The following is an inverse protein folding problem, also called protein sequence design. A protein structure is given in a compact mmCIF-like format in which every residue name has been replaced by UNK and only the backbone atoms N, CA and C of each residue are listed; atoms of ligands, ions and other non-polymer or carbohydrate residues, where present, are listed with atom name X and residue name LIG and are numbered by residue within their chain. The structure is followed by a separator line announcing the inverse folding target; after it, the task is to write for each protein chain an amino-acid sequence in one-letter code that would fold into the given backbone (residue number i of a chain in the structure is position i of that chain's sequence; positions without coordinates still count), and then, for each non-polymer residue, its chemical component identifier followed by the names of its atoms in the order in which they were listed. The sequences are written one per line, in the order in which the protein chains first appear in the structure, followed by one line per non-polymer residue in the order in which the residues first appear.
data_IF_941963299823
#
_entry.id   IF_941963299823
#
_cell.length_a   1.000
_cell.length_b   1.000
_cell.length_c   1.000
_cell.angle_alpha   90.00
_cell.angle_beta   90.00
_cell.angle_gamma   90.00
#
_symmetry.space_group_name_H-M   'P 1'
#
loop_
_entity.id
_entity.type
_entity.pdbx_description
1 polymer ?
#
# COMPACT_ATOMS: atom_id res chain seq x y z
N UNK A 1 -24.32 -23.73 -89.68
CA UNK A 1 -23.97 -25.04 -88.97
C UNK A 1 -22.87 -25.28 -88.00
N UNK A 2 -22.34 -25.37 -87.08
CA UNK A 2 -21.24 -25.26 -86.49
C UNK A 2 -20.53 -24.53 -85.45
N UNK A 3 -20.85 -24.78 -84.41
CA UNK A 3 -19.84 -24.34 -83.21
C UNK A 3 -18.59 -24.62 -82.96
N UNK A 4 -18.23 -24.07 -81.88
CA UNK A 4 -16.82 -24.40 -81.21
C UNK A 4 -15.58 -23.33 -81.30
N UNK A 5 -14.78 -23.09 -80.04
CA UNK A 5 -14.69 -23.58 -78.85
C UNK A 5 -14.08 -22.30 -78.54
N UNK A 6 -14.41 -21.99 -76.61
CA UNK A 6 -13.63 -21.23 -76.58
C UNK A 6 -11.93 -21.20 -76.30
N UNK A 7 -11.03 -20.03 -75.47
CA UNK A 7 -10.08 -20.23 -74.95
C UNK A 7 -9.89 -18.81 -74.57
N UNK A 8 -10.16 -19.02 -73.20
CA UNK A 8 -9.52 -18.02 -72.04
C UNK A 8 -8.13 -17.63 -71.63
N UNK A 9 -8.04 -16.40 -71.93
CA UNK A 9 -6.47 -16.00 -71.40
C UNK A 9 -7.04 -14.83 -70.27
N UNK A 10 -7.24 -15.29 -69.07
CA UNK A 10 -6.52 -14.59 -68.22
C UNK A 10 -5.51 -13.81 -67.63
N UNK A 11 -5.73 -12.36 -68.07
CA UNK A 11 -4.48 -11.64 -67.02
C UNK A 11 -4.68 -10.96 -65.79
N UNK A 12 -4.02 -11.46 -65.03
CA UNK A 12 -4.28 -10.90 -63.60
C UNK A 12 -3.32 -9.72 -63.34
N UNK A 13 -4.02 -8.41 -63.34
CA UNK A 13 -3.68 -7.45 -62.80
C UNK A 13 -2.95 -7.68 -61.11
N UNK A 14 -1.80 -7.84 -60.59
CA UNK A 14 -1.19 -7.69 -59.72
C UNK A 14 -0.89 -6.03 -58.84
N UNK A 15 -2.05 -5.74 -58.53
CA UNK A 15 -2.25 -4.80 -57.37
C UNK A 15 -1.02 -5.13 -56.43
N UNK A 16 -0.29 -4.61 -56.21
CA UNK A 16 1.05 -3.99 -54.88
C UNK A 16 -0.21 -3.48 -53.52
N UNK A 17 -0.63 -3.77 -53.14
CA UNK A 17 -1.06 -3.26 -51.96
C UNK A 17 -0.01 -2.87 -50.36
N UNK A 18 0.06 -1.58 -50.61
CA UNK A 18 1.20 -1.03 -49.14
C UNK A 18 0.59 -2.08 -47.87
N UNK A 19 1.67 -3.15 -47.95
CA UNK A 19 1.75 -3.47 -46.20
C UNK A 19 1.62 -2.55 -45.28
N UNK A 20 0.33 -2.42 -44.39
CA UNK A 20 0.27 -1.84 -43.51
C UNK A 20 1.29 -2.82 -42.51
N UNK A 21 2.23 -2.18 -42.15
CA UNK A 21 2.85 -2.98 -40.92
C UNK A 21 2.12 -2.32 -39.56
N UNK A 22 1.81 -3.35 -38.87
CA UNK A 22 0.79 -2.63 -37.26
C UNK A 22 2.30 -2.03 -36.65
N UNK A 23 1.43 -0.45 -37.06
CA UNK A 23 2.76 0.14 -35.85
C UNK A 23 2.50 -0.43 -34.53
N UNK A 24 3.45 -0.79 -33.53
CA UNK A 24 3.48 -0.97 -32.08
C UNK A 24 2.94 -0.25 -31.21
N UNK A 25 1.61 -1.07 -31.02
CA UNK A 25 0.80 -0.04 -30.01
C UNK A 25 1.45 0.18 -28.82
N UNK A 26 2.16 1.19 -28.62
CA UNK A 26 2.46 2.32 -27.29
C UNK A 26 1.31 1.87 -26.66
N UNK A 27 1.38 1.55 -25.18
CA UNK A 27 0.61 1.23 -24.71
C UNK A 27 0.13 2.92 -24.08
N UNK A 28 -1.56 2.96 -24.30
CA UNK A 28 -2.34 4.32 -24.31
C UNK A 28 -2.22 5.03 -23.05
N UNK A 29 -2.48 6.05 -22.97
CA UNK A 29 -2.52 6.94 -21.67
C UNK A 29 -3.87 6.57 -20.75
N UNK A 30 -4.54 5.82 -20.97
CA UNK A 30 -5.71 4.66 -20.23
C UNK A 30 -4.65 3.76 -19.31
N UNK A 31 -3.65 3.35 -19.42
CA UNK A 31 -2.87 2.66 -18.35
C UNK A 31 -2.16 3.84 -17.45
N UNK A 32 -1.57 4.46 -17.97
CA UNK A 32 -1.01 5.58 -16.98
C UNK A 32 -2.12 6.34 -16.21
N UNK A 33 -3.15 6.75 -16.25
CA UNK A 33 -4.34 6.53 -16.04
C UNK A 33 -4.60 5.89 -14.51
N UNK A 34 -4.63 4.37 -15.01
CA UNK A 34 -4.59 3.57 -14.25
C UNK A 34 -3.85 3.43 -12.84
N UNK A 35 -2.60 3.15 -13.49
CA UNK A 35 -1.10 3.37 -12.16
C UNK A 35 -1.21 4.47 -11.39
N UNK A 36 -1.72 5.82 -11.81
CA UNK A 36 -1.70 7.48 -10.66
C UNK A 36 -2.94 7.17 -9.55
N UNK A 37 -3.79 7.11 -10.26
CA UNK A 37 -5.22 6.38 -9.92
C UNK A 37 -4.71 5.66 -8.52
N UNK A 38 -4.50 4.51 -8.70
CA UNK A 38 -3.92 3.58 -7.53
C UNK A 38 -3.29 4.05 -6.33
N UNK A 39 -1.85 4.60 -7.26
CA UNK A 39 -1.16 6.07 -6.34
C UNK A 39 -1.92 6.66 -5.75
N UNK A 40 -2.74 7.40 -6.08
CA UNK A 40 -3.37 8.46 -5.34
C UNK A 40 -4.35 7.54 -4.24
N UNK A 41 -4.91 6.56 -4.72
CA UNK A 41 -5.90 5.55 -3.36
C UNK A 41 -5.06 5.25 -2.56
N UNK A 42 -3.92 4.65 -2.46
CA UNK A 42 -2.68 4.05 -2.14
C UNK A 42 -2.42 4.96 -0.51
N UNK A 43 -1.77 6.29 -2.10
CA UNK A 43 -1.60 7.23 -0.78
C UNK A 43 -2.42 7.65 0.43
N UNK A 44 -4.03 8.32 -0.40
CA UNK A 44 -4.66 8.51 1.08
C UNK A 44 -5.38 7.34 1.86
N UNK A 45 -5.31 6.32 1.72
CA UNK A 45 -5.73 5.16 2.32
C UNK A 45 -4.51 5.18 3.84
N UNK A 46 -3.32 5.20 3.49
CA UNK A 46 -2.30 5.19 4.23
C UNK A 46 -1.97 6.40 4.97
N UNK A 47 -1.59 7.63 4.43
CA UNK A 47 -1.70 8.70 5.29
C UNK A 47 -2.99 8.69 6.46
N UNK A 48 -3.96 8.49 6.01
CA UNK A 48 -5.75 8.29 6.88
C UNK A 48 -5.48 7.45 7.65
N UNK A 49 -4.68 6.20 7.54
CA UNK A 49 -4.06 5.10 8.29
C UNK A 49 -3.35 6.08 9.84
N UNK A 50 -2.11 6.87 9.34
CA UNK A 50 -1.25 7.13 10.29
C UNK A 50 -2.08 7.94 11.15
N UNK A 51 -3.09 9.30 10.88
CA UNK A 51 -4.04 10.09 10.86
C UNK A 51 -4.77 9.75 12.20
N UNK A 52 -5.35 7.86 11.58
CA UNK A 52 -6.41 7.70 13.13
C UNK A 52 -5.60 7.35 14.05
N UNK A 53 -3.94 6.41 14.10
CA UNK A 53 -3.18 5.93 15.10
C UNK A 53 -3.06 7.34 15.73
N UNK A 54 -2.55 8.70 15.34
CA UNK A 54 -2.36 9.77 15.87
C UNK A 54 -3.11 10.31 17.09
N UNK A 55 -4.43 10.49 16.16
CA UNK A 55 -5.90 10.76 16.44
C UNK A 55 -6.16 9.50 18.14
N UNK A 56 -6.01 8.52 18.24
CA UNK A 56 -5.79 7.39 19.19
C UNK A 56 -4.72 7.98 19.88
N UNK A 57 -3.27 8.27 19.91
CA UNK A 57 -2.22 8.89 20.86
C UNK A 57 -2.77 9.66 21.26
N UNK A 58 -2.72 10.42 20.71
CA UNK A 58 -3.12 12.01 21.21
C UNK A 58 -4.67 11.59 22.70
N UNK A 59 -5.55 11.26 21.89
CA UNK A 59 -6.97 10.60 22.92
C UNK A 59 -6.68 10.09 24.22
N UNK A 60 -6.12 9.26 24.34
CA UNK A 60 -5.53 8.16 24.73
C UNK A 60 -4.38 8.69 26.49
N UNK A 61 -3.77 10.07 25.66
CA UNK A 61 -2.59 10.68 26.12
C UNK A 61 -3.74 11.73 27.22
N UNK A 62 -4.42 12.02 26.91
CA UNK A 62 -5.66 12.61 27.38
C UNK A 62 -6.49 12.05 28.44
N UNK A 63 -6.36 10.84 28.51
CA UNK A 63 -7.70 9.62 29.18
C UNK A 63 -8.71 10.17 28.80
N UNK A 64 -8.81 10.74 27.26
CA UNK A 64 -10.42 11.00 26.85
C UNK A 64 -10.82 9.30 25.91
N UNK A 65 -11.40 8.31 27.05
CA UNK A 65 -11.34 7.21 26.66
C UNK A 65 -12.67 6.95 25.31
N UNK A 66 -13.56 7.79 24.94
CA UNK A 66 -14.40 8.17 24.31
C UNK A 66 -14.04 8.37 22.79
N UNK A 67 -13.06 9.28 22.76
CA UNK A 67 -12.50 9.60 21.46
C UNK A 67 -11.69 8.69 21.19
N UNK A 68 -10.47 7.85 21.71
CA UNK A 68 -9.81 6.68 21.73
C UNK A 68 -10.55 5.63 21.05
N UNK A 69 -12.21 5.37 21.82
CA UNK A 69 -12.09 4.47 20.96
C UNK A 69 -12.97 4.61 19.62
N UNK A 70 -13.40 5.62 19.08
CA UNK A 70 -13.55 6.36 18.05
C UNK A 70 -12.30 5.87 17.13
N UNK A 71 -11.39 6.60 17.77
CA UNK A 71 -10.25 6.48 16.93
C UNK A 71 -9.75 5.24 16.75
N UNK A 72 -9.40 4.29 17.65
CA UNK A 72 -9.26 2.76 17.52
C UNK A 72 -10.18 2.36 16.62
N UNK A 73 -11.73 2.21 16.37
CA UNK A 73 -12.14 2.53 15.32
C UNK A 73 -12.18 2.35 13.83
N UNK A 74 -11.80 3.44 13.75
CA UNK A 74 -11.32 4.10 12.73
C UNK A 74 -10.05 3.34 12.00
N UNK A 75 -9.40 3.48 12.89
CA UNK A 75 -8.06 2.79 12.22
C UNK A 75 -8.22 1.45 12.15
N UNK A 76 -8.77 0.34 12.73
CA UNK A 76 -9.54 -1.18 12.45
C UNK A 76 -10.16 -0.96 11.02
N UNK A 77 -11.19 -0.02 10.66
CA UNK A 77 -12.03 0.60 9.60
C UNK A 77 -10.89 1.17 8.10
N UNK A 78 -10.27 2.24 8.34
CA UNK A 78 -9.11 1.87 7.26
C UNK A 78 -8.42 1.06 7.08
N UNK A 79 -7.53 0.20 8.05
CA UNK A 79 -7.04 -0.93 7.95
C UNK A 79 -7.72 -2.06 6.78
N UNK A 80 -9.11 -2.46 7.14
CA UNK A 80 -9.73 -3.23 6.37
C UNK A 80 -9.62 -2.30 5.01
N UNK A 81 -9.92 -1.42 4.62
CA UNK A 81 -9.92 -0.90 3.63
C UNK A 81 -8.30 -0.84 2.32
N UNK A 82 -7.72 -0.70 3.52
CA UNK A 82 -5.93 -1.10 2.86
C UNK A 82 -5.75 -2.23 2.14
N UNK A 83 -6.35 -3.58 3.19
CA UNK A 83 -6.46 -4.71 3.22
C UNK A 83 -7.29 -4.84 1.50
N UNK A 84 -8.85 -4.24 1.70
CA UNK A 84 -9.02 -5.15 0.49
C UNK A 84 -9.02 -4.21 -0.91
N UNK A 85 -8.29 -3.41 -0.62
CA UNK A 85 -7.95 -2.81 -2.04
C UNK A 85 -6.75 -3.72 -2.49
N UNK A 86 -5.86 -5.01 -1.99
CA UNK A 86 -5.39 -5.38 -3.11
C UNK A 86 -6.00 -6.64 -3.35
N UNK A 87 -6.91 -7.16 -2.97
CA UNK A 87 -8.06 -8.07 -3.29
C UNK A 87 -8.42 -8.13 -4.56
N UNK A 88 -8.15 -7.40 -5.72
CA UNK A 88 -8.77 -7.43 -6.81
C UNK A 88 -7.82 -7.88 -7.56
N UNK A 89 -6.31 -7.95 -7.06
CA UNK A 89 -4.79 -8.53 -7.55
C UNK A 89 -4.53 -9.96 -7.29
N UNK A 90 -4.79 -10.17 -5.97
CA UNK A 90 -4.41 -11.51 -5.06
C UNK A 90 -5.24 -12.21 -4.60
N UNK A 91 -6.92 -11.80 -4.89
CA UNK A 91 -7.91 -12.08 -3.97
C UNK A 91 -8.04 -12.25 -2.37
N UNK A 92 -9.51 -12.44 -2.15
CA UNK A 92 -9.63 -12.45 -0.62
C UNK A 92 -8.67 -12.80 0.75
N UNK A 93 -8.56 -14.41 0.15
CA UNK A 93 -7.35 -14.92 0.99
C UNK A 93 -6.32 -13.78 1.63
N UNK A 94 -5.10 -13.09 0.22
CA UNK A 94 -4.54 -12.40 0.44
C UNK A 94 -5.06 -11.18 1.64
N UNK A 95 -6.18 -10.51 1.01
CA UNK A 95 -6.54 -9.67 1.91
C UNK A 95 -6.37 -9.73 3.21
N UNK A 96 -7.37 -10.48 3.30
CA UNK A 96 -7.40 -11.05 4.92
C UNK A 96 -6.15 -11.30 5.52
N UNK A 97 -5.35 -11.92 5.07
CA UNK A 97 -3.98 -12.13 5.59
C UNK A 97 -3.42 -11.16 5.89
N UNK A 98 -2.90 -9.82 4.81
CA UNK A 98 -2.79 -8.25 5.02
C UNK A 98 -3.50 -7.76 6.31
N UNK A 99 -4.84 -7.46 6.61
CA UNK A 99 -5.56 -7.05 7.59
C UNK A 99 -5.08 -7.35 8.97
N UNK A 100 -4.94 -9.17 8.74
CA UNK A 100 -4.52 -9.76 10.21
C UNK A 100 -3.35 -9.60 10.61
N UNK A 101 -2.63 -9.04 9.56
CA UNK A 101 -0.71 -8.74 9.72
C UNK A 101 -1.02 -7.09 10.14
N UNK A 102 -1.81 -6.03 9.36
CA UNK A 102 -1.88 -5.14 9.70
C UNK A 102 -2.82 -4.88 11.43
N UNK A 103 -3.56 -5.75 11.96
CA UNK A 103 -3.89 -5.72 13.02
C UNK A 103 -2.91 -6.06 14.13
N UNK A 104 -1.79 -6.87 13.90
CA UNK A 104 -1.02 -7.01 14.15
C UNK A 104 -0.44 -5.81 14.72
N UNK A 105 -0.34 -5.22 13.59
CA UNK A 105 1.14 -3.70 13.71
C UNK A 105 0.16 -2.54 14.61
N UNK A 106 -1.15 -2.56 14.32
CA UNK A 106 -1.63 -1.57 15.22
C UNK A 106 -2.13 -1.69 16.56
N UNK A 107 -1.91 -3.10 17.00
CA UNK A 107 -2.25 -3.93 18.17
C UNK A 107 -0.86 -3.08 19.15
N UNK A 108 0.41 -3.38 18.61
CA UNK A 108 1.53 -3.44 18.95
C UNK A 108 2.08 -2.03 19.27
N UNK A 109 1.17 -0.60 18.03
CA UNK A 109 1.32 0.53 18.22
C UNK A 109 0.61 1.15 19.76
N UNK A 110 -0.73 0.50 19.96
CA UNK A 110 -1.77 0.84 20.72
C UNK A 110 -1.47 0.51 22.35
N UNK A 111 -0.27 -0.96 22.14
CA UNK A 111 -0.36 -1.05 23.68
C UNK A 111 1.55 -0.32 23.71
N UNK A 112 2.29 0.14 23.22
CA UNK A 112 3.39 1.30 23.07
C UNK A 112 2.34 2.14 23.88
N UNK A 113 1.54 2.53 23.08
CA UNK A 113 0.69 4.02 23.88
C UNK A 113 -0.07 3.84 24.82
N UNK A 114 -0.75 2.76 25.23
CA UNK A 114 -1.56 2.04 26.75
C UNK A 114 -0.38 2.09 27.60
N UNK A 115 1.04 1.65 27.26
CA UNK A 115 2.08 1.32 28.00
C UNK A 115 2.68 2.74 28.59
N UNK A 116 3.14 3.80 27.32
CA UNK A 116 3.54 5.19 28.40
C UNK A 116 2.53 5.67 28.81
N UNK A 117 1.17 5.54 28.37
CA UNK A 117 0.37 6.44 29.81
C UNK A 117 0.31 5.36 30.73
N UNK A 118 0.35 4.21 31.15
CA UNK A 118 0.41 3.33 32.16
C UNK A 118 1.82 3.57 33.16
N UNK A 119 2.97 4.09 32.13
CA UNK A 119 4.43 4.32 32.46
C UNK A 119 4.96 2.81 32.61
N UNK A 120 4.44 2.08 32.65
CA UNK A 120 5.22 -0.03 32.09
C UNK A 120 6.13 0.34 31.00
N UNK A 121 7.43 0.54 31.48
CA UNK A 121 8.55 0.33 30.65
C UNK A 121 8.54 -1.64 29.99
N UNK A 122 8.09 -2.68 30.85
CA UNK A 122 8.08 -3.50 30.34
C UNK A 122 6.96 -3.79 29.05
N UNK A 123 5.65 -2.91 29.42
CA UNK A 123 4.69 -3.03 27.97
C UNK A 123 5.65 -2.40 27.10
N UNK A 124 5.81 -1.02 27.20
CA UNK A 124 7.22 -0.20 25.69
C UNK A 124 8.05 -1.34 25.31
N UNK A 125 8.41 -1.95 25.88
CA UNK A 125 9.55 -3.53 25.33
C UNK A 125 9.01 -4.25 24.58
N UNK A 126 7.46 -5.01 25.29
CA UNK A 126 6.98 -5.94 24.52
C UNK A 126 6.24 -5.30 23.39
N UNK A 127 5.51 -4.07 23.21
CA UNK A 127 5.44 -3.49 21.90
C UNK A 127 6.15 -3.42 21.05
N UNK A 128 7.25 -3.29 21.42
CA UNK A 128 8.40 -2.68 20.22
C UNK A 128 8.91 -3.91 19.96
N UNK A 129 9.33 -4.90 20.69
CA UNK A 129 9.53 -6.42 20.02
C UNK A 129 8.65 -6.83 18.95
N UNK A 130 7.00 -6.83 19.66
CA UNK A 130 6.22 -6.83 18.43
C UNK A 130 6.19 -6.21 17.65
N UNK A 131 6.17 -4.88 17.13
CA UNK A 131 6.56 -4.06 16.08
C UNK A 131 7.57 -4.49 15.30
N UNK A 132 8.59 -4.96 16.16
CA UNK A 132 9.68 -5.60 15.38
C UNK A 132 9.19 -6.84 14.32
N UNK A 133 8.86 -8.12 15.24
CA UNK A 133 8.11 -9.02 14.67
C UNK A 133 7.12 -9.19 13.43
N UNK A 134 6.31 -8.03 13.75
CA UNK A 134 5.62 -7.57 12.81
C UNK A 134 5.62 -6.86 11.42
N UNK A 135 6.61 -6.13 11.46
CA UNK A 135 7.27 -5.98 10.35
C UNK A 135 8.42 -6.79 9.75
N UNK A 136 8.87 -7.54 9.79
CA UNK A 136 9.41 -9.29 9.78
C UNK A 136 8.43 -9.58 8.80
N UNK A 137 7.10 -10.33 9.50
CA UNK A 137 6.00 -10.91 8.79
C UNK A 137 5.54 -9.91 7.73
N UNK A 138 5.13 -8.56 8.13
CA UNK A 138 4.27 -8.10 6.57
C UNK A 138 5.40 -7.95 5.77
N UNK A 139 6.97 -7.65 5.87
CA UNK A 139 7.64 -7.72 4.71
C UNK A 139 7.94 -8.97 4.00
N UNK A 140 7.74 -10.29 4.54
CA UNK A 140 7.68 -11.75 4.24
C UNK A 140 6.36 -12.30 3.72
N UNK A 141 5.58 -11.30 3.97
CA UNK A 141 3.98 -11.43 3.54
C UNK A 141 3.97 -10.90 2.14
N UNK A 142 4.66 -9.51 2.04
CA UNK A 142 4.58 -8.51 0.85
C UNK A 142 5.33 -9.11 0.21
N UNK A 143 7.15 -9.50 0.36
CA UNK A 143 7.65 -9.86 -0.94
C UNK A 143 7.58 -11.24 -1.28
N UNK A 144 7.01 -11.79 -0.79
CA UNK A 144 6.30 -13.20 -1.37
C UNK A 144 5.07 -13.19 -2.44
N UNK A 145 4.10 -12.28 -2.04
CA UNK A 145 3.24 -12.13 -2.75
C UNK A 145 3.46 -11.30 -4.19
N UNK A 146 4.56 -10.24 -3.76
CA UNK A 146 5.19 -9.79 -5.26
C UNK A 146 6.66 -9.25 -5.27
N UNK A 147 7.03 -9.82 -5.96
CA UNK A 147 9.03 -10.12 -6.04
C UNK A 147 9.62 -8.83 -6.40
N UNK A 148 8.63 -7.95 -6.49
CA UNK A 148 9.21 -6.76 -7.19
C UNK A 148 9.63 -5.35 -5.98
N UNK A 149 9.23 -6.36 -4.58
CA UNK A 149 9.46 -5.83 -3.05
C UNK A 149 10.56 -6.35 -2.34
N UNK A 150 11.71 -6.26 -2.78
CA UNK A 150 12.98 -7.07 -2.16
C UNK A 150 12.72 -7.00 -0.32
N UNK A 151 12.99 -8.38 0.16
CA UNK A 151 11.94 -8.53 1.99
C UNK A 151 12.73 -7.64 2.80
N UNK A 152 14.10 -7.67 2.27
CA UNK A 152 15.10 -6.60 3.54
C UNK A 152 14.94 -5.03 3.33
N UNK A 153 14.68 -4.58 1.99
CA UNK A 153 14.51 -3.09 2.15
C UNK A 153 12.82 -3.10 2.56
N UNK A 154 11.39 -3.80 2.82
CA UNK A 154 10.30 -3.68 3.07
C UNK A 154 10.54 -3.74 4.67
N UNK A 155 11.37 -4.75 5.12
CA UNK A 155 11.59 -4.48 6.67
C UNK A 155 11.77 -3.46 7.07
N UNK A 156 12.87 -2.79 6.08
CA UNK A 156 14.06 -1.57 6.95
C UNK A 156 12.87 -0.46 7.23
N UNK A 157 11.60 -0.24 5.70
CA UNK A 157 10.72 0.49 5.92
C UNK A 157 9.67 0.66 6.84
N UNK A 158 9.57 -0.58 6.73
CA UNK A 158 8.32 -0.84 7.96
C UNK A 158 9.07 -0.95 9.59
N UNK A 159 10.18 -1.20 9.77
CA UNK A 159 10.72 -1.01 10.88
C UNK A 159 10.51 0.60 11.45
N UNK A 160 11.17 1.27 10.53
CA UNK A 160 11.49 3.10 10.45
C UNK A 160 9.74 3.08 10.79
N UNK A 161 8.78 2.97 10.08
CA UNK A 161 7.41 3.78 10.12
C UNK A 161 6.92 3.01 11.47
N UNK A 162 6.99 1.90 12.56
CA UNK A 162 7.15 1.42 13.71
C UNK A 162 7.86 2.35 14.36
N UNK A 163 9.34 2.61 14.33
CA UNK A 163 9.37 3.83 15.16
C UNK A 163 9.45 5.59 14.94
N UNK A 164 8.36 6.12 13.91
CA UNK A 164 7.89 6.83 13.98
C UNK A 164 6.67 7.55 14.90
N UNK A 165 6.10 6.14 14.91
CA UNK A 165 4.96 5.64 16.13
C UNK A 165 5.46 6.01 17.32
N UNK A 166 6.45 5.11 17.75
CA UNK A 166 7.07 5.06 19.00
C UNK A 166 7.42 6.69 19.34
N UNK A 167 8.53 7.22 18.59
CA UNK A 167 8.77 8.64 18.89
C UNK A 167 7.33 9.71 19.17
N UNK A 168 6.50 9.70 17.97
CA UNK A 168 5.51 10.17 18.12
C UNK A 168 4.92 10.00 19.40
N UNK A 169 4.57 8.92 20.01
CA UNK A 169 3.79 8.45 21.03
C UNK A 169 4.81 9.38 22.81
N UNK A 170 6.21 9.03 22.60
CA UNK A 170 6.72 9.40 23.33
C UNK A 170 6.97 10.87 23.81
N UNK A 171 6.99 11.40 22.17
CA UNK A 171 7.16 12.94 22.40
C UNK A 171 5.60 13.48 22.76
N UNK A 172 4.09 13.00 22.74
CA UNK A 172 3.29 13.69 23.12
C UNK A 172 3.43 13.71 24.67
N UNK A 173 3.78 12.15 24.84
CA UNK A 173 3.78 11.95 26.93
C UNK A 173 4.74 12.90 27.21
N UNK A 174 5.81 13.53 26.63
CA UNK A 174 6.36 14.45 27.06
C UNK A 174 6.22 15.54 27.23
N UNK A 175 4.60 15.87 26.36
CA UNK A 175 4.30 17.07 25.98
C UNK A 175 5.33 18.08 24.83
N UNK A 176 6.11 17.42 24.47
CA UNK A 176 7.08 18.02 23.22
C UNK A 176 6.24 18.31 21.74
N UNK A 177 5.57 19.05 21.67
CA UNK A 177 4.66 18.81 20.51
C UNK A 177 5.42 19.98 19.42
N UNK A 178 6.14 20.68 19.48
CA UNK A 178 7.34 21.01 18.36
C UNK A 178 8.48 19.79 17.99
N UNK A 179 8.56 18.75 18.79
CA UNK A 179 9.37 17.75 18.41
C UNK A 179 7.90 16.97 17.58
N UNK A 180 6.75 16.31 18.02
CA UNK A 180 6.07 15.60 17.87
C UNK A 180 5.44 16.52 16.15
N UNK A 181 5.01 17.56 15.89
CA UNK A 181 5.44 18.09 14.76
C UNK A 181 6.31 17.45 13.71
N UNK A 182 7.42 17.43 13.94
CA UNK A 182 8.40 17.20 12.98
C UNK A 182 8.71 15.59 12.64
N UNK A 183 8.30 15.22 13.98
CA UNK A 183 7.69 13.32 13.67
C UNK A 183 6.88 13.59 12.55
N UNK A 184 5.67 13.99 12.71
CA UNK A 184 4.57 13.99 12.09
C UNK A 184 4.88 14.01 10.56
N UNK A 185 5.57 15.52 10.45
CA UNK A 185 5.70 15.86 8.56
C UNK A 185 6.55 14.66 8.76
N UNK A 186 7.92 14.06 9.04
CA UNK A 186 8.56 12.80 8.24
C UNK A 186 7.89 11.55 8.28
N UNK A 187 6.68 11.37 9.27
CA UNK A 187 5.95 10.40 8.96
C UNK A 187 5.29 10.09 7.69
N UNK A 188 4.60 11.44 7.35
CA UNK A 188 4.04 11.92 6.42
C UNK A 188 4.85 11.25 5.20
N UNK A 189 5.89 11.72 5.07
CA UNK A 189 6.85 11.65 3.59
C UNK A 189 6.86 9.93 3.98
N UNK A 190 7.46 9.64 4.50
CA UNK A 190 7.70 8.16 4.96
C UNK A 190 6.53 7.39 4.40
N UNK A 191 5.20 7.50 5.06
CA UNK A 191 4.12 6.42 4.41
C UNK A 191 3.72 6.79 3.20
N UNK A 192 3.67 7.94 2.52
CA UNK A 192 3.77 8.43 0.79
C UNK A 192 5.02 7.27 0.28
N UNK A 193 6.14 7.51 0.83
CA UNK A 193 7.25 6.66 0.23
C UNK A 193 6.78 5.55 0.37
N UNK A 194 5.82 4.47 1.28
CA UNK A 194 5.64 3.23 1.16
C UNK A 194 4.70 2.87 0.59
N UNK A 195 3.44 3.57 0.43
CA UNK A 195 2.58 3.75 -0.65
C UNK A 195 3.25 3.88 -1.68
N UNK A 196 3.80 4.37 -2.30
CA UNK A 196 4.39 4.55 -3.49
C UNK A 196 5.49 3.15 -4.07
N UNK A 197 6.25 2.72 -3.38
CA UNK A 197 6.48 1.35 -3.36
C UNK A 197 6.10 0.10 -3.76
N UNK A 198 5.29 0.09 -2.41
CA UNK A 198 3.74 -0.59 -3.16
C UNK A 198 2.97 -0.59 -4.35
N UNK A 199 2.31 0.42 -4.80
CA UNK A 199 2.11 1.02 -6.14
C UNK A 199 2.96 0.35 -7.33
N UNK A 200 4.30 0.55 -7.16
CA UNK A 200 5.10 0.33 -8.44
C UNK A 200 5.14 -1.07 -8.29
N UNK A 201 5.44 -1.75 -7.40
CA UNK A 201 5.67 -3.16 -7.65
C UNK A 201 4.02 -3.70 -7.70
N UNK A 202 2.82 -3.18 -7.60
CA UNK A 202 1.67 -3.45 -7.92
C UNK A 202 1.70 -3.40 -9.78
N UNK A 203 2.07 -1.71 -10.11
CA UNK A 203 2.31 -1.70 -11.58
C UNK A 203 2.86 -2.82 -12.37
N UNK A 204 4.20 -2.96 -11.88
CA UNK A 204 5.09 -3.85 -12.23
C UNK A 204 4.91 -5.29 -12.14
N UNK A 205 3.92 -6.15 -11.35
CA UNK A 205 3.79 -7.26 -11.40
C UNK A 205 2.40 -7.44 -12.33
N UNK A 206 1.59 -6.85 -12.44
CA UNK A 206 0.53 -6.56 -13.30
C UNK A 206 0.31 -5.72 -14.40
N UNK A 207 1.28 -5.42 -15.19
CA UNK A 207 1.13 -4.85 -16.61
C UNK A 207 0.02 -3.77 -17.09
N UNK A 208 -0.97 -5.13 -17.09
CA UNK A 208 -2.38 -5.75 -18.05
C UNK A 208 -2.91 -4.90 -17.07
N UNK A 209 -3.13 -4.82 -16.32
CA UNK A 209 -4.38 -3.89 -14.89
C UNK A 209 -3.95 -2.48 -14.87
N UNK A 210 -2.67 -2.11 -15.36
CA UNK A 210 -2.35 -0.37 -15.23
C UNK A 210 -2.01 -0.22 -16.28
#
# INVERSE_FOLDING_TARGET
MKIRLSVVLLLAALCALPSLSPAAQTPAPQAESAALTTRLALRDLWVEHIFWIRDYAIANQAGNRQQADVASQQVVSNATAIANSIAPLYGQPAADQLLKLLAGHWGAVKQYSDASVSQSAAGKQAAVNDLGSNAKALAKFLSTANPNLPEATLNTMLAAHGGHHIAQIDELGKKDYKAEAVTWQHMREHILGLADALTAALVKQFPDKF
#
